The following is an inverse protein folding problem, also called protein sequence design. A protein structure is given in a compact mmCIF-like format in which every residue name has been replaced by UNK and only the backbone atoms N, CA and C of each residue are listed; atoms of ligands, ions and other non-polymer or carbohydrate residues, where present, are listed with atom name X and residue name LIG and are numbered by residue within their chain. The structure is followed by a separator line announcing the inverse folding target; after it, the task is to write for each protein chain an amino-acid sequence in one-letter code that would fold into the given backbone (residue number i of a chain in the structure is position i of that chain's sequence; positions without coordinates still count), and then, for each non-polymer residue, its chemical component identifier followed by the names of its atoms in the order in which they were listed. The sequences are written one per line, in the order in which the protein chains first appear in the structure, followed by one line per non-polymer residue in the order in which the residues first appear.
data_IF_023553765174
#
_entry.id   IF_023553765174
#
_cell.length_a   1.000
_cell.length_b   1.000
_cell.length_c   1.000
_cell.angle_alpha   90.00
_cell.angle_beta   90.00
_cell.angle_gamma   90.00
#
_symmetry.space_group_name_H-M   'P 1'
#
loop_
_entity.id
_entity.type
_entity.pdbx_description
1 polymer ?
#
# COMPACT_ATOMS: atom_id res chain seq x y z
N UNK A 1 -12.08 -23.17 -24.18
CA UNK A 1 -10.86 -23.14 -23.18
C UNK A 1 -10.00 -22.57 -24.10
N UNK A 2 -10.27 -20.97 -23.58
CA UNK A 2 -9.21 -19.77 -23.83
C UNK A 2 -8.13 -19.86 -23.31
N UNK A 3 -6.93 -20.10 -23.70
CA UNK A 3 -5.76 -19.79 -23.55
C UNK A 3 -5.20 -19.00 -22.04
N UNK A 4 -4.88 -18.88 -21.07
CA UNK A 4 -4.51 -17.63 -20.05
C UNK A 4 -4.16 -16.39 -21.03
N UNK A 5 -4.79 -15.23 -21.01
CA UNK A 5 -4.56 -13.90 -21.65
C UNK A 5 -2.89 -13.74 -22.02
N UNK A 6 -2.25 -14.21 -22.70
CA UNK A 6 -0.94 -13.77 -22.70
C UNK A 6 -0.63 -12.47 -22.98
N UNK A 7 0.10 -11.55 -22.02
CA UNK A 7 -0.05 -10.20 -22.70
C UNK A 7 0.31 -9.80 -23.93
N UNK A 8 -0.19 -8.93 -24.38
CA UNK A 8 0.11 -8.93 -25.95
C UNK A 8 1.60 -7.80 -25.63
N UNK A 9 2.35 -8.19 -27.12
CA UNK A 9 4.00 -7.15 -27.18
C UNK A 9 3.76 -6.30 -26.74
N UNK A 10 2.21 -5.63 -27.73
CA UNK A 10 2.29 -4.15 -27.35
C UNK A 10 1.98 -3.62 -25.77
N UNK A 11 1.25 -4.41 -24.77
CA UNK A 11 0.76 -3.90 -23.75
C UNK A 11 2.19 -3.97 -23.17
N UNK A 12 3.30 -5.29 -23.02
CA UNK A 12 4.86 -5.09 -22.32
C UNK A 12 5.50 -4.00 -22.76
N UNK A 13 4.99 -3.61 -23.89
CA UNK A 13 6.38 -2.50 -24.31
C UNK A 13 5.27 -1.00 -23.54
N UNK A 14 4.32 -0.59 -23.71
CA UNK A 14 3.51 0.32 -22.77
C UNK A 14 3.46 0.58 -21.52
N UNK A 15 3.81 -0.98 -20.74
CA UNK A 15 4.42 -1.10 -18.97
C UNK A 15 5.67 -0.58 -18.85
N UNK A 16 6.48 -1.32 -19.79
CA UNK A 16 7.46 -1.16 -19.72
C UNK A 16 7.70 0.61 -19.89
N UNK A 17 7.16 1.39 -21.07
CA UNK A 17 7.32 2.70 -20.86
C UNK A 17 6.93 3.34 -19.75
N UNK A 18 6.02 3.02 -19.29
CA UNK A 18 4.87 3.78 -18.06
C UNK A 18 6.08 3.46 -16.76
N UNK A 19 6.68 2.03 -16.41
CA UNK A 19 7.78 1.91 -15.40
C UNK A 19 9.14 2.58 -15.60
N UNK A 20 9.50 3.13 -16.78
CA UNK A 20 10.52 3.89 -17.03
C UNK A 20 10.53 5.46 -16.81
N UNK A 21 9.13 5.51 -16.87
CA UNK A 21 8.47 7.23 -16.91
C UNK A 21 8.69 7.61 -15.32
N UNK A 22 7.99 6.53 -14.70
CA UNK A 22 7.84 6.71 -13.45
C UNK A 22 8.89 7.15 -12.20
N UNK A 23 9.77 6.66 -12.27
CA UNK A 23 10.85 5.67 -11.86
C UNK A 23 12.09 6.52 -12.38
N UNK A 24 13.15 7.84 -11.84
CA UNK A 24 14.18 7.73 -12.55
C UNK A 24 15.54 7.07 -11.95
N UNK A 25 15.29 6.08 -11.26
CA UNK A 25 15.99 4.59 -10.81
C UNK A 25 15.79 3.51 -12.02
N UNK A 26 15.16 3.34 -13.02
CA UNK A 26 14.69 2.19 -13.51
C UNK A 26 15.95 2.87 -14.90
N UNK A 27 16.63 2.26 -14.82
CA UNK A 27 17.39 2.54 -16.79
C UNK A 27 16.35 2.31 -17.61
N UNK A 28 16.72 3.13 -18.76
CA UNK A 28 16.54 2.77 -20.17
C UNK A 28 16.38 1.97 -20.51
N UNK A 29 17.14 0.70 -20.34
CA UNK A 29 17.60 -0.76 -20.56
C UNK A 29 16.06 -1.53 -20.54
N UNK A 30 15.22 -1.17 -19.97
CA UNK A 30 13.86 -2.27 -19.90
C UNK A 30 12.94 -1.91 -21.04
N UNK A 31 12.91 -0.67 -21.13
CA UNK A 31 12.44 -0.12 -22.32
C UNK A 31 12.83 -0.52 -23.58
N UNK A 32 14.01 -0.02 -23.41
CA UNK A 32 15.08 -0.92 -24.98
C UNK A 32 14.57 -2.22 -25.36
N UNK A 33 14.58 -2.83 -24.23
CA UNK A 33 14.70 -4.54 -24.26
C UNK A 33 13.08 -5.14 -24.76
N UNK A 34 12.44 -4.65 -24.30
CA UNK A 34 11.10 -4.32 -24.37
C UNK A 34 10.39 -3.94 -26.09
N UNK A 35 11.27 -2.77 -26.37
CA UNK A 35 11.13 -2.54 -28.10
C UNK A 35 11.53 -3.94 -28.94
N UNK A 36 12.96 -4.26 -28.51
CA UNK A 36 13.04 -5.35 -29.18
C UNK A 36 12.41 -6.93 -28.90
N UNK A 37 11.68 -6.76 -27.75
CA UNK A 37 11.05 -8.16 -27.98
C UNK A 37 9.95 -8.26 -28.70
N UNK A 38 9.03 -6.43 -28.56
CA UNK A 38 8.09 -6.37 -29.72
C UNK A 38 8.46 -6.75 -31.01
N UNK A 39 9.30 -6.15 -31.50
CA UNK A 39 9.93 -6.31 -32.58
C UNK A 39 9.72 -7.95 -33.17
N UNK A 40 10.46 -8.93 -32.32
CA UNK A 40 10.56 -10.08 -32.57
C UNK A 40 9.15 -10.86 -32.26
N UNK A 41 8.20 -10.17 -31.42
CA UNK A 41 6.39 -10.48 -31.83
C UNK A 41 5.87 -10.27 -32.46
N UNK A 42 6.96 -9.35 -33.83
CA UNK A 42 5.49 -8.93 -34.98
C UNK A 42 5.04 -7.58 -34.85
N UNK A 43 5.44 -6.81 -34.03
CA UNK A 43 5.41 -5.34 -33.73
C UNK A 43 6.00 -4.93 -34.06
N UNK A 44 6.22 -3.78 -35.40
CA UNK A 44 6.73 -3.02 -36.28
C UNK A 44 6.58 -1.66 -36.36
N UNK A 45 7.37 -0.72 -36.15
CA UNK A 45 7.41 0.83 -36.57
C UNK A 45 8.87 1.42 -36.75
N UNK A 46 9.13 2.39 -37.84
CA UNK A 46 10.19 3.05 -38.06
C UNK A 46 10.59 3.28 -36.65
N UNK A 47 9.79 3.96 -36.08
CA UNK A 47 10.87 4.71 -34.85
C UNK A 47 10.86 3.55 -33.53
N UNK A 48 9.87 2.36 -33.29
CA UNK A 48 10.47 1.38 -32.94
C UNK A 48 11.90 0.44 -32.84
N UNK A 49 11.90 0.71 -34.39
CA UNK A 49 13.40 -0.03 -34.59
C UNK A 49 14.60 0.89 -34.50
N UNK A 50 14.62 2.08 -34.63
CA UNK A 50 15.55 3.11 -33.71
C UNK A 50 15.36 3.18 -31.94
N UNK A 51 14.49 2.82 -30.99
CA UNK A 51 14.39 2.89 -30.31
C UNK A 51 14.81 1.26 -29.57
N UNK A 52 14.81 -0.16 -30.10
CA UNK A 52 15.35 -0.97 -29.82
C UNK A 52 16.82 -1.07 -30.70
N UNK A 53 17.22 -0.42 -31.35
CA UNK A 53 18.70 -0.02 -31.71
C UNK A 53 19.10 0.58 -30.35
N UNK A 54 18.32 1.80 -29.82
CA UNK A 54 19.19 2.48 -28.79
C UNK A 54 20.38 2.11 -27.84
N UNK A 55 20.98 2.63 -27.23
CA UNK A 55 22.16 2.43 -26.15
C UNK A 55 21.78 2.93 -25.06
N UNK A 56 21.39 2.24 -23.98
CA UNK A 56 21.49 2.37 -22.55
C UNK A 56 22.24 3.62 -21.90
N UNK A 57 23.24 4.24 -22.95
CA UNK A 57 24.20 5.63 -22.82
C UNK A 57 23.84 6.43 -23.53
N UNK A 58 22.76 6.01 -24.06
CA UNK A 58 22.04 7.50 -25.11
C UNK A 58 21.38 8.38 -23.87
N UNK A 59 21.25 9.66 -24.64
CA UNK A 59 20.35 10.41 -23.36
C UNK A 59 19.16 10.28 -22.97
N UNK A 60 18.71 10.74 -21.95
CA UNK A 60 17.21 9.97 -21.54
C UNK A 60 16.39 10.89 -22.25
N UNK A 61 16.79 12.28 -22.58
CA UNK A 61 15.88 13.32 -23.23
C UNK A 61 15.35 12.54 -24.59
N UNK A 62 16.35 11.86 -25.82
CA UNK A 62 16.20 11.44 -27.33
C UNK A 62 15.65 10.06 -26.89
N UNK A 63 15.85 9.39 -25.83
CA UNK A 63 15.17 7.96 -25.45
C UNK A 63 13.54 8.16 -25.46
N UNK A 64 13.27 9.66 -24.82
CA UNK A 64 12.11 9.47 -24.32
C UNK A 64 11.02 9.93 -25.88
N UNK A 65 11.67 10.86 -26.46
CA UNK A 65 11.58 11.04 -27.57
C UNK A 65 11.01 9.81 -28.88
N UNK A 66 11.91 8.74 -28.96
CA UNK A 66 11.94 7.82 -29.34
C UNK A 66 10.15 6.82 -28.96
N UNK A 67 10.46 6.80 -27.28
CA UNK A 67 8.98 6.07 -27.02
C UNK A 67 8.00 7.00 -27.32
N UNK A 68 7.81 8.41 -27.19
CA UNK A 68 6.90 8.75 -27.09
C UNK A 68 6.47 8.50 -28.54
N UNK A 69 7.15 9.41 -29.72
CA UNK A 69 6.96 8.25 -31.43
C UNK A 69 6.64 7.41 -31.76
N UNK A 70 6.94 6.29 -31.25
CA UNK A 70 6.87 4.90 -30.94
C UNK A 70 6.11 4.51 -30.49
N UNK A 71 5.18 4.96 -29.23
CA UNK A 71 3.66 4.75 -28.96
C UNK A 71 2.89 5.18 -30.20
N UNK A 72 3.15 7.00 -30.45
CA UNK A 72 1.99 7.61 -31.39
C UNK A 72 1.74 6.68 -32.29
N UNK A 73 3.23 6.23 -33.12
CA UNK A 73 2.74 5.23 -34.39
C UNK A 73 2.19 4.22 -34.54
N UNK A 74 2.27 3.25 -33.35
CA UNK A 74 1.57 1.92 -33.02
C UNK A 74 0.33 2.55 -32.45
N UNK A 75 -0.15 3.90 -32.61
CA UNK A 75 -1.35 3.97 -31.88
C UNK A 75 -1.73 3.62 -30.55
N UNK A 76 -0.63 3.51 -29.49
CA UNK A 76 -0.60 3.02 -28.19
C UNK A 76 -0.91 4.38 -27.43
N UNK A 77 -2.14 4.71 -26.52
CA UNK A 77 -1.74 5.97 -25.36
C UNK A 77 -0.87 5.57 -25.34
N UNK A 78 -0.65 7.43 -24.88
CA UNK A 78 0.57 7.94 -23.85
C UNK A 78 0.71 7.38 -22.65
N UNK A 79 1.72 7.53 -22.26
CA UNK A 79 2.28 6.74 -20.73
C UNK A 79 1.43 7.85 -20.20
N UNK A 80 0.46 7.32 -18.77
CA UNK A 80 -0.20 7.99 -17.97
C UNK A 80 -1.97 8.32 -18.51
N UNK A 81 -2.00 8.19 -19.62
CA UNK A 81 -3.42 9.13 -20.26
C UNK A 81 -4.01 7.55 -20.21
N UNK A 82 -3.81 5.91 -19.56
CA UNK A 82 -4.72 4.78 -20.06
C UNK A 82 -5.78 5.52 -18.60
N UNK A 83 -7.57 5.22 -19.32
CA UNK A 83 -8.24 5.40 -17.92
C UNK A 83 -8.49 3.63 -17.04
N UNK A 84 -8.89 4.07 -15.81
CA UNK A 84 -8.29 2.94 -14.88
C UNK A 84 -9.35 2.11 -15.52
N UNK A 85 -9.20 0.86 -15.47
CA UNK A 85 -9.57 -0.44 -16.09
C UNK A 85 -9.66 -0.95 -17.06
N UNK A 86 -8.79 0.15 -17.80
CA UNK A 86 -8.43 -0.32 -19.09
C UNK A 86 -6.95 -1.07 -19.70
N UNK A 87 -6.78 -1.72 -20.60
CA UNK A 87 -5.44 -2.43 -20.76
C UNK A 87 -5.45 -1.67 -22.41
N UNK A 88 -4.10 -1.56 -23.29
CA UNK A 88 -4.20 -1.72 -24.40
C UNK A 88 -4.35 -2.81 -25.26
N UNK A 89 -4.58 -2.58 -26.38
CA UNK A 89 -5.51 -3.68 -27.48
C UNK A 89 -3.94 -4.19 -28.03
N UNK A 90 -3.87 -5.13 -28.30
CA UNK A 90 -3.24 -5.87 -29.27
C UNK A 90 -2.97 -5.11 -30.78
N UNK A 91 -4.27 -4.64 -31.29
CA UNK A 91 -4.04 -3.86 -32.05
C UNK A 91 -3.63 -2.05 -32.10
N UNK A 92 -3.04 -1.87 -30.89
CA UNK A 92 -3.32 -0.35 -30.59
C UNK A 92 -4.61 0.03 -30.23
N UNK A 93 -4.64 1.02 -29.30
CA UNK A 93 -5.81 1.91 -29.10
C UNK A 93 -6.04 1.16 -27.18
N UNK A 94 -7.26 1.60 -26.79
CA UNK A 94 -7.82 1.65 -24.93
C UNK A 94 -8.85 0.40 -25.21
N UNK A 95 -8.46 -0.54 -24.50
CA UNK A 95 -10.06 -1.45 -24.24
C UNK A 95 -9.84 -1.76 -23.10
N UNK A 96 -11.21 -1.84 -22.41
CA UNK A 96 -11.80 -2.27 -21.22
C UNK A 96 -11.39 -3.84 -20.97
N UNK A 97 -10.56 -3.50 -19.63
CA UNK A 97 -10.33 -5.40 -18.98
C UNK A 97 -11.29 -5.96 -18.44
N UNK A 98 -11.90 -6.91 -18.73
CA UNK A 98 -13.18 -8.00 -18.68
C UNK A 98 -12.75 -8.26 -16.51
N UNK A 99 -13.86 -8.03 -16.13
CA UNK A 99 -14.30 -8.49 -14.70
C UNK A 99 -14.15 -9.40 -14.63
N UNK A 100 -12.75 -10.33 -14.70
CA UNK A 100 -13.17 -12.30 -14.90
C UNK A 100 -12.00 -12.27 -13.33
N UNK A 101 -11.65 -11.09 -12.58
CA UNK A 101 -10.16 -11.53 -11.57
C UNK A 101 -10.90 -12.00 -10.33
N UNK A 102 -10.13 -12.91 -9.84
CA UNK A 102 -10.71 -12.98 -8.55
C UNK A 102 -9.86 -12.63 -7.42
N UNK A 103 -10.58 -11.64 -5.92
CA UNK A 103 -9.16 -11.97 -5.53
C UNK A 103 -9.36 -12.46 -3.70
N UNK A 104 -8.40 -12.98 -3.43
CA UNK A 104 -8.59 -13.86 -1.87
C UNK A 104 -7.29 -12.74 -0.97
N UNK A 105 -7.85 -13.02 0.38
CA UNK A 105 -7.28 -12.14 1.21
C UNK A 105 -6.58 -12.95 2.44
N UNK A 106 -5.56 -13.29 2.70
CA UNK A 106 -5.68 -14.30 3.79
C UNK A 106 -4.78 -12.99 5.17
N UNK A 107 -5.25 -13.44 6.33
CA UNK A 107 -4.00 -12.84 7.41
C UNK A 107 -2.83 -14.11 7.93
N UNK A 108 -1.49 -13.87 7.84
CA UNK A 108 -0.59 -14.94 8.56
C UNK A 108 0.36 -14.45 9.23
N UNK A 109 1.58 -15.07 10.18
CA UNK A 109 2.41 -14.53 10.58
C UNK A 109 3.46 -14.19 9.77
N UNK A 110 4.36 -13.01 9.85
CA UNK A 110 5.35 -12.40 9.64
C UNK A 110 6.28 -13.70 9.25
N UNK A 111 6.65 -14.37 10.57
CA UNK A 111 7.76 -15.58 10.82
C UNK A 111 8.51 -14.44 11.18
N UNK A 112 8.86 -13.03 11.45
CA UNK A 112 9.74 -12.57 12.55
C UNK A 112 10.16 -13.79 14.26
N UNK A 113 11.02 -13.30 14.95
CA UNK A 113 11.04 -12.99 16.48
C UNK A 113 9.75 -12.63 16.97
N UNK A 114 8.74 -11.95 16.79
CA UNK A 114 7.61 -11.09 17.69
C UNK A 114 6.77 -12.25 16.99
N UNK A 115 5.95 -13.06 18.15
CA UNK A 115 4.65 -13.57 17.99
C UNK A 115 3.59 -13.25 18.07
N UNK A 116 3.33 -11.78 17.92
CA UNK A 116 2.80 -10.65 17.31
C UNK A 116 2.79 -10.16 16.02
N UNK A 117 3.66 -10.25 15.25
CA UNK A 117 3.54 -9.50 13.90
C UNK A 117 2.76 -10.87 12.76
N UNK A 118 2.06 -9.92 11.97
CA UNK A 118 1.16 -10.13 11.02
C UNK A 118 0.90 -9.56 9.72
N UNK A 119 0.74 -10.16 8.87
CA UNK A 119 0.83 -9.94 7.60
C UNK A 119 -0.67 -9.99 6.89
N UNK A 120 -1.11 -9.17 5.81
CA UNK A 120 -1.99 -9.23 4.63
C UNK A 120 -1.66 -10.06 3.75
N UNK A 121 -1.87 -11.10 3.12
CA UNK A 121 -1.33 -11.78 2.19
C UNK A 121 -2.76 -11.58 0.44
N UNK A 122 -2.16 -10.97 -0.33
CA UNK A 122 -3.19 -10.82 -1.24
C UNK A 122 -2.75 -11.66 -2.76
N UNK A 123 -3.56 -12.44 -2.90
CA UNK A 123 -3.82 -13.08 -3.85
C UNK A 123 -4.74 -13.10 -5.03
N UNK A 124 -4.08 -12.95 -6.24
CA UNK A 124 -5.23 -12.09 -7.65
C UNK A 124 -4.98 -13.59 -8.71
N UNK A 125 -5.85 -13.97 -8.63
CA UNK A 125 -6.05 -15.44 -9.74
C UNK A 125 -5.03 -16.28 -9.14
N UNK A 126 -5.59 -16.93 -7.56
CA UNK A 126 -4.61 -17.63 -7.29
C UNK A 126 -2.86 -17.32 -7.10
N UNK A 127 -2.70 -16.15 -7.61
CA UNK A 127 -0.93 -15.64 -7.40
C UNK A 127 -0.78 -14.72 -6.31
N UNK A 128 0.26 -15.33 -5.51
CA UNK A 128 0.16 -14.53 -4.49
C UNK A 128 1.45 -13.31 -4.67
N UNK A 129 0.77 -11.84 -4.52
CA UNK A 129 1.16 -10.83 -5.03
C UNK A 129 1.82 -10.27 -4.35
N UNK A 130 1.95 -10.08 -2.75
CA UNK A 130 2.64 -9.55 -1.49
C UNK A 130 4.23 -9.73 -2.10
N UNK A 131 4.35 -10.85 -2.21
CA UNK A 131 6.00 -11.18 -2.29
C UNK A 131 5.75 -11.06 -3.41
N UNK A 132 5.43 -11.24 -5.00
CA UNK A 132 5.76 -11.04 -6.40
C UNK A 132 5.77 -9.39 -6.28
N UNK A 133 5.21 -8.55 -5.58
CA UNK A 133 5.76 -7.38 -4.91
C UNK A 133 6.56 -7.12 -4.42
N UNK A 134 6.48 -6.08 -2.89
CA UNK A 134 7.55 -5.92 -2.39
C UNK A 134 7.93 -6.19 -1.38
N UNK A 135 7.43 -8.37 -1.49
CA UNK A 135 8.00 -9.20 -0.62
C UNK A 135 7.15 -9.67 0.56
N UNK A 136 6.69 -8.53 1.61
CA UNK A 136 5.83 -8.36 2.51
C UNK A 136 4.39 -7.71 2.78
N UNK A 137 3.41 -8.62 2.97
CA UNK A 137 1.66 -8.08 2.83
C UNK A 137 1.96 -7.19 4.30
N UNK A 138 0.95 -6.37 4.07
CA UNK A 138 0.98 -4.63 5.13
C UNK A 138 0.46 -5.55 6.64
N UNK A 139 0.75 -4.88 7.67
CA UNK A 139 0.21 -5.21 8.78
C UNK A 139 -1.31 -4.73 8.55
N UNK A 140 -2.11 -5.84 9.51
CA UNK A 140 -3.46 -5.80 9.47
C UNK A 140 -4.23 -4.24 10.03
N UNK A 141 -3.46 -4.21 11.17
CA UNK A 141 -3.57 -2.65 12.28
C UNK A 141 -3.13 -1.62 11.00
N UNK A 142 -2.98 -1.58 10.28
CA UNK A 142 -2.36 -0.30 8.92
C UNK A 142 -3.42 -0.54 7.88
N UNK A 143 -4.06 -1.43 7.42
CA UNK A 143 -4.72 -1.73 6.14
C UNK A 143 -6.03 -1.86 6.54
N UNK A 144 -6.49 -3.23 7.58
CA UNK A 144 -7.79 -3.10 7.84
C UNK A 144 -8.27 -2.79 8.71
N UNK A 145 -7.95 -1.88 10.08
CA UNK A 145 -8.18 -1.10 11.32
C UNK A 145 -7.90 -0.03 11.46
N UNK A 146 -8.17 1.22 11.68
CA UNK A 146 -9.82 1.13 12.30
C UNK A 146 -10.77 1.28 11.05
N UNK A 147 -9.96 1.72 9.71
CA UNK A 147 -10.79 1.49 8.32
C UNK A 147 -10.39 0.71 7.67
N UNK A 148 -11.22 -0.46 6.99
CA UNK A 148 -10.98 -1.11 6.02
C UNK A 148 -10.68 -0.35 4.87
N UNK A 149 -8.97 0.12 4.19
CA UNK A 149 -8.42 0.81 3.28
C UNK A 149 -9.12 0.38 1.83
N UNK A 150 -9.32 -1.47 1.81
CA UNK A 150 -9.46 -2.31 0.25
C UNK A 150 -10.81 -1.46 0.49
N UNK A 151 -11.76 -0.66 1.35
CA UNK A 151 -13.02 -1.00 0.54
C UNK A 151 -13.19 0.15 -0.96
N UNK A 152 -13.56 -0.13 -2.06
CA UNK A 152 -13.97 0.43 -3.02
C UNK A 152 -14.79 1.77 -2.78
N UNK A 153 -15.04 2.81 -3.14
CA UNK A 153 -15.67 3.98 -2.77
C UNK A 153 -15.86 4.41 -4.30
N UNK A 154 -16.61 5.27 -4.31
CA UNK A 154 -16.98 6.54 -5.43
C UNK A 154 -15.75 7.37 -5.73
N UNK A 155 -14.76 7.81 -4.85
CA UNK A 155 -13.35 8.08 -4.89
C UNK A 155 -12.39 7.50 -4.93
N UNK A 156 -11.75 7.16 -6.48
CA UNK A 156 -10.63 6.32 -6.42
C UNK A 156 -9.29 6.48 -4.90
N UNK A 157 -8.25 5.57 -4.50
CA UNK A 157 -7.34 5.81 -3.26
C UNK A 157 -6.46 5.19 -3.69
N UNK A 158 -5.21 5.05 -3.41
CA UNK A 158 -4.19 4.71 -3.37
C UNK A 158 -3.83 4.57 -2.31
N UNK A 159 -3.84 2.61 -2.17
CA UNK A 159 -3.44 2.09 -0.90
C UNK A 159 -2.25 1.12 -0.75
N UNK A 160 -1.20 0.54 -0.14
CA UNK A 160 -0.15 -0.11 -0.42
C UNK A 160 -0.76 -1.49 0.35
N UNK A 161 -0.78 -2.11 -0.78
CA UNK A 161 -0.93 -3.76 -0.34
C UNK A 161 0.35 -4.51 0.48
N UNK A 162 1.50 -4.35 -0.01
CA UNK A 162 2.45 -4.56 0.24
C UNK A 162 4.12 -4.01 0.55
N UNK A 163 4.82 -3.92 1.45
CA UNK A 163 6.22 -3.46 1.54
C UNK A 163 7.34 -4.21 1.83
N UNK A 164 8.52 -3.74 1.78
CA UNK A 164 10.04 -4.45 1.76
C UNK A 164 9.82 -5.17 3.21
N UNK A 165 10.87 -5.89 3.09
CA UNK A 165 10.78 -7.32 4.19
C UNK A 165 11.39 -7.00 4.89
N UNK A 166 12.33 -5.42 5.04
CA UNK A 166 12.61 -4.77 6.06
C UNK A 166 11.64 -4.37 7.12
N UNK A 167 10.51 -4.35 6.83
CA UNK A 167 9.32 -3.96 7.12
C UNK A 167 8.77 -2.84 7.40
N UNK A 168 9.57 -1.87 7.01
CA UNK A 168 9.15 -0.50 7.08
C UNK A 168 8.98 -0.09 5.58
N UNK A 169 6.92 0.43 5.37
CA UNK A 169 6.64 0.85 4.85
C UNK A 169 7.31 2.19 3.57
N UNK A 170 7.55 2.43 2.59
CA UNK A 170 8.61 3.50 2.28
C UNK A 170 9.97 2.80 1.48
N UNK A 171 10.66 2.18 1.88
CA UNK A 171 11.73 1.40 1.58
C UNK A 171 11.91 0.68 -0.04
N UNK A 172 10.90 0.23 -0.25
CA UNK A 172 9.72 -0.48 -1.27
C UNK A 172 8.52 -1.04 -0.71
N UNK A 173 7.57 -0.62 -2.06
CA UNK A 173 5.85 -0.88 -1.56
C UNK A 173 5.44 -1.37 -3.20
N UNK A 174 4.34 -1.73 -2.44
CA UNK A 174 3.40 -2.37 -4.21
C UNK A 174 2.07 -1.45 -3.31
N UNK A 175 1.71 -0.46 -4.16
CA UNK A 175 0.54 -0.03 -4.12
C UNK A 175 -0.64 -0.05 -5.47
N UNK A 176 -1.58 -0.06 -4.58
CA UNK A 176 -2.97 -0.48 -5.98
C UNK A 176 -3.93 1.30 -5.77
N UNK A 177 -3.96 1.95 -6.94
CA UNK A 177 -5.21 2.43 -7.08
C UNK A 177 -6.36 1.64 -7.30
N UNK A 178 -6.97 1.63 -6.26
CA UNK A 178 -8.78 1.36 -6.42
C UNK A 178 -9.52 2.39 -6.88
N UNK A 179 -10.41 2.07 -7.54
CA UNK A 179 -11.54 2.47 -9.03
C UNK A 179 -12.66 1.78 -8.36
N UNK A 180 -13.91 2.38 -8.26
CA UNK A 180 -14.86 1.35 -8.36
C UNK A 180 -16.01 2.39 -9.87
N UNK A 181 -15.78 0.87 -10.49
CA UNK A 181 -17.05 1.34 -11.79
C UNK A 181 -18.69 0.73 -11.65
N UNK A 182 -19.58 0.63 -12.32
CA UNK A 182 -20.57 -0.12 -12.64
C UNK A 182 -20.83 -1.42 -12.30
N UNK A 183 -20.44 -1.97 -11.22
CA UNK A 183 -20.62 -3.62 -11.23
C UNK A 183 -19.10 -4.03 -11.03
N UNK A 184 -17.78 -3.63 -11.31
CA UNK A 184 -16.25 -3.96 -11.31
C UNK A 184 -15.99 -3.05 -10.40
N UNK A 185 -14.55 -3.40 -9.69
CA UNK A 185 -13.62 -3.06 -9.17
C UNK A 185 -12.51 -3.34 -9.52
N UNK A 186 -11.64 -2.27 -10.10
CA UNK A 186 -10.46 -2.31 -10.58
C UNK A 186 -9.51 -2.17 -9.98
N UNK A 187 -8.04 -2.29 -10.15
CA UNK A 187 -6.77 -2.38 -9.84
C UNK A 187 -6.01 -1.68 -10.55
N UNK A 188 -5.27 -1.01 -10.24
CA UNK A 188 -4.31 -0.33 -10.99
C UNK A 188 -2.74 -0.13 -10.14
N UNK A 189 -1.83 -1.00 -10.57
CA UNK A 189 -0.52 -0.80 -9.83
C UNK A 189 0.38 0.54 -9.72
N UNK A 190 1.17 0.22 -8.69
CA UNK A 190 2.23 1.29 -8.35
C UNK A 190 3.44 1.35 -7.73
N UNK A 191 4.51 1.86 -8.03
CA UNK A 191 5.28 1.73 -7.61
C UNK A 191 6.48 0.25 -7.76
N UNK A 192 6.15 -0.85 -7.04
CA UNK A 192 6.68 -2.63 -7.24
C UNK A 192 5.49 -3.26 -8.37
N UNK A 193 5.63 -3.32 -8.71
CA UNK A 193 3.96 -3.66 -9.87
C UNK A 193 4.51 -5.19 -10.09
N UNK A 194 3.36 -5.85 -9.29
CA UNK A 194 3.65 -7.46 -8.93
C UNK A 194 3.29 -7.98 -10.70
N UNK A 195 2.11 -7.85 -11.71
CA UNK A 195 1.81 -8.14 -12.86
C UNK A 195 1.89 -6.77 -13.35
N UNK A 196 1.89 -7.66 -14.74
CA UNK A 196 2.20 -6.30 -16.33
C UNK A 196 0.79 -5.53 -15.94
N UNK A 197 -0.03 -5.64 -16.27
CA UNK A 197 -1.17 -5.16 -16.25
C UNK A 197 -2.38 -5.11 -14.72
N UNK A 198 -3.29 -3.67 -14.57
CA UNK A 198 -3.64 -3.66 -13.33
C UNK A 198 -5.25 -5.12 -13.81
N UNK A 199 -5.88 -5.32 -12.33
CA UNK A 199 -6.86 -6.17 -12.40
C UNK A 199 -7.78 -5.98 -12.61
N UNK A 200 -9.61 -6.45 -12.42
CA UNK A 200 -10.63 -6.09 -12.47
C UNK A 200 -11.59 -7.32 -12.11
N UNK A 201 -11.93 -7.19 -10.75
CA UNK A 201 -13.01 -7.60 -10.29
C UNK A 201 -14.50 -7.62 -10.74
N UNK A 202 -15.62 -8.67 -10.12
CA UNK A 202 -16.69 -8.64 -10.12
C UNK A 202 -17.18 -7.64 -8.63
N UNK A 203 -17.51 -6.37 -8.62
CA UNK A 203 -17.79 -5.85 -7.59
C UNK A 203 -18.39 -6.47 -6.26
N UNK A 204 -19.57 -7.44 -7.04
CA UNK A 204 -19.97 -7.91 -5.50
C UNK A 204 -19.10 -8.83 -4.77
N UNK A 205 -18.67 -10.01 -5.67
CA UNK A 205 -17.01 -11.18 -5.21
C UNK A 205 -16.06 -9.92 -4.45
N UNK A 206 -15.78 -8.90 -4.94
CA UNK A 206 -14.64 -8.32 -4.19
C UNK A 206 -15.22 -6.94 -3.12
N UNK A 207 -16.16 -6.94 -2.91
CA UNK A 207 -16.74 -6.24 -1.47
C UNK A 207 -17.09 -7.59 -0.51
N UNK A 208 -17.65 -8.96 -1.46
CA UNK A 208 -17.82 -10.19 -0.11
C UNK A 208 -16.25 -10.55 0.35
N UNK A 209 -15.55 -10.47 -0.75
CA UNK A 209 -14.32 -10.88 0.66
C UNK A 209 -13.51 -9.68 1.18
N UNK A 210 -13.36 -8.42 0.65
CA UNK A 210 -12.99 -7.25 1.53
C UNK A 210 -14.17 -7.19 2.98
N UNK A 211 -14.93 -7.61 2.64
CA UNK A 211 -16.26 -7.78 4.32
C UNK A 211 -15.39 -9.13 5.13
N UNK A 212 -15.65 -9.95 3.95
CA UNK A 212 -15.14 -11.12 4.80
C UNK A 212 -13.59 -11.10 5.72
N UNK A 213 -12.92 -10.67 4.87
CA UNK A 213 -11.39 -10.52 5.66
C UNK A 213 -11.35 -9.31 7.29
N UNK A 214 -12.35 -8.32 6.87
CA UNK A 214 -12.42 -7.36 7.89
C UNK A 214 -13.61 -7.93 9.49
N UNK A 215 -13.98 -8.87 8.62
CA UNK A 215 -15.00 -9.68 10.18
C UNK A 215 -13.99 -10.97 10.56
N UNK A 216 -12.70 -11.18 9.96
CA UNK A 216 -11.34 -12.53 10.35
C UNK A 216 -10.99 -11.95 11.22
N UNK A 217 -11.18 -12.10 12.69
CA UNK A 217 -10.64 -12.04 13.91
C UNK A 217 -9.67 -13.13 14.76
N UNK A 218 -9.90 -14.48 13.88
CA UNK A 218 -9.33 -15.72 14.34
C UNK A 218 -7.94 -15.74 14.38
N UNK A 219 -6.94 -14.81 13.46
CA UNK A 219 -5.68 -14.89 14.28
C UNK A 219 -5.38 -13.64 14.63
N UNK A 220 -6.11 -13.26 15.25
CA UNK A 220 -5.75 -12.29 16.89
C UNK A 220 -5.23 -12.03 18.21
N UNK A 221 -3.94 -12.25 18.60
CA UNK A 221 -3.56 -12.66 19.79
C UNK A 221 -4.33 -11.58 20.69
N UNK A 222 -4.01 -11.84 22.07
CA UNK A 222 -4.93 -11.02 22.90
C UNK A 222 -4.89 -9.69 22.71
N UNK A 223 -2.95 -9.42 22.14
CA UNK A 223 -2.54 -8.00 22.14
C UNK A 223 -2.98 -7.09 20.81
N UNK A 224 -3.35 -7.93 19.95
CA UNK A 224 -4.25 -7.43 18.66
C UNK A 224 -5.40 -7.40 18.95
N UNK A 225 -6.12 -7.93 19.70
CA UNK A 225 -7.59 -7.54 19.75
C UNK A 225 -7.72 -6.36 20.52
N UNK A 226 -6.78 -6.31 22.10
CA UNK A 226 -6.48 -4.78 22.48
C UNK A 226 -6.55 -4.01 21.94
N UNK A 227 -5.72 -3.38 20.78
CA UNK A 227 -5.10 -2.61 19.55
C UNK A 227 -5.95 -2.67 18.87
N UNK A 228 -6.96 -3.60 18.39
CA UNK A 228 -8.19 -3.47 17.25
C UNK A 228 -9.34 -2.53 18.02
N UNK A 229 -9.56 -2.63 19.57
CA UNK A 229 -10.52 -2.43 20.12
C UNK A 229 -10.13 -0.46 20.83
N UNK A 230 -8.92 -0.80 20.74
CA UNK A 230 -8.65 0.72 21.02
C UNK A 230 -8.47 1.79 19.94
N UNK A 231 -7.82 0.90 18.36
CA UNK A 231 -8.56 2.09 17.59
C UNK A 231 -9.32 2.72 17.09
N UNK A 232 -10.50 0.97 17.11
CA UNK A 232 -11.65 1.05 16.84
C UNK A 232 -12.64 2.30 17.89
N UNK A 233 -12.51 1.77 18.39
CA UNK A 233 -13.06 2.68 20.45
C UNK A 233 -13.01 4.09 20.47
N UNK A 234 -11.85 4.35 19.84
CA UNK A 234 -11.53 5.74 20.38
C UNK A 234 -12.19 7.09 19.54
N UNK A 235 -12.63 8.08 20.23
CA UNK A 235 -13.04 8.94 19.40
C UNK A 235 -11.95 10.56 18.78
N UNK A 236 -12.15 9.66 17.88
CA UNK A 236 -11.12 10.13 16.63
C UNK A 236 -11.40 12.07 16.65
N UNK A 237 -12.31 12.17 16.54
CA UNK A 237 -13.09 13.78 16.36
C UNK A 237 -12.33 14.85 17.90
N UNK A 238 -12.24 14.26 19.32
CA UNK A 238 -12.11 14.53 20.71
C UNK A 238 -10.32 14.80 20.30
N UNK A 239 -9.67 13.58 19.53
CA UNK A 239 -8.26 13.47 19.34
C UNK A 239 -8.21 14.94 18.52
N UNK A 240 -8.73 14.84 17.33
CA UNK A 240 -7.88 16.08 16.08
C UNK A 240 -8.28 17.34 16.82
N UNK A 241 -9.08 17.38 18.14
CA UNK A 241 -9.67 18.69 18.63
C UNK A 241 -8.34 19.50 19.24
N UNK A 242 -7.38 18.37 19.63
CA UNK A 242 -5.76 18.34 20.39
C UNK A 242 -4.69 18.17 19.61
N UNK A 243 -5.14 18.47 18.08
CA UNK A 243 -3.78 17.82 16.92
C UNK A 243 -3.25 16.78 17.25
N UNK A 244 -4.43 15.65 18.09
CA UNK A 244 -3.94 14.30 17.83
C UNK A 244 -4.39 13.19 16.76
N UNK A 245 -3.69 12.27 16.85
CA UNK A 245 -3.92 11.35 15.49
C UNK A 245 -3.20 10.12 16.42
N UNK A 246 -4.44 9.18 16.45
CA UNK A 246 -3.81 8.10 16.85
C UNK A 246 -3.21 7.19 15.48
N UNK A 247 -2.08 6.29 15.59
CA UNK A 247 -1.48 5.83 14.82
C UNK A 247 -1.04 4.45 15.44
N UNK A 248 -0.62 4.21 16.18
CA UNK A 248 -0.95 2.54 16.13
C UNK A 248 -1.07 2.19 17.68
N UNK A 249 -1.37 0.88 18.19
CA UNK A 249 -1.56 0.42 19.53
C UNK A 249 -1.27 -1.16 19.49
N UNK A 250 -0.07 -1.51 20.03
CA UNK A 250 0.47 -3.11 20.38
C UNK A 250 1.39 -2.95 21.39
N UNK A 251 1.85 -4.50 21.39
CA UNK A 251 2.88 -4.77 22.17
C UNK A 251 4.17 -3.70 22.15
N UNK A 252 4.69 -3.43 23.75
CA UNK A 252 6.33 -2.74 23.24
C UNK A 252 6.60 -4.12 23.02
N UNK A 253 7.82 -3.80 22.11
CA UNK A 253 8.74 -4.75 21.73
C UNK A 253 9.84 -5.13 22.24
N UNK A 254 10.34 -4.30 23.16
CA UNK A 254 11.17 -4.00 24.56
C UNK A 254 10.95 -4.59 25.60
N UNK A 255 9.82 -4.60 25.67
CA UNK A 255 8.59 -5.15 27.27
C UNK A 255 7.64 -5.35 26.79
N UNK A 256 7.36 -6.50 26.56
CA UNK A 256 5.82 -7.63 26.61
C UNK A 256 5.10 -6.92 28.06
N UNK A 257 5.40 -6.47 28.91
CA UNK A 257 4.82 -6.48 30.04
C UNK A 257 3.66 -5.45 30.23
N UNK A 258 4.22 -4.01 29.07
CA UNK A 258 3.53 -2.86 28.10
C UNK A 258 3.57 -3.15 26.99
N UNK A 259 1.53 -2.46 27.14
CA UNK A 259 1.34 -1.94 26.04
C UNK A 259 1.28 -0.50 25.35
N UNK A 260 1.61 -0.40 24.60
CA UNK A 260 1.96 1.13 24.15
C UNK A 260 1.33 1.90 22.87
N UNK A 261 0.47 2.92 23.03
CA UNK A 261 -0.38 3.81 22.61
C UNK A 261 0.58 4.71 21.60
N UNK A 262 0.74 4.56 20.09
CA UNK A 262 1.21 6.06 19.59
C UNK A 262 0.20 7.09 19.35
N UNK A 263 0.58 7.81 19.58
CA UNK A 263 0.06 9.61 18.62
C UNK A 263 0.97 10.11 17.96
N UNK A 264 0.03 10.62 17.26
CA UNK A 264 1.21 11.97 16.55
C UNK A 264 0.37 13.11 16.86
N UNK A 265 1.36 14.50 16.99
CA UNK A 265 0.58 16.14 17.47
C UNK A 265 1.19 16.67 15.87
N UNK A 266 0.62 17.06 15.03
CA UNK A 266 0.72 17.86 14.25
C UNK A 266 1.18 17.35 12.94
N UNK A 267 1.65 15.83 13.00
CA UNK A 267 2.98 15.47 12.00
C UNK A 267 4.31 15.98 13.00
N UNK A 268 4.38 16.93 14.07
CA UNK A 268 5.84 17.49 14.03
C UNK A 268 6.30 16.47 15.74
N UNK A 269 5.28 16.28 16.14
CA UNK A 269 5.37 14.90 17.53
C UNK A 269 5.08 13.96 17.22
N UNK A 270 5.63 12.59 18.08
CA UNK A 270 5.63 11.26 18.53
C UNK A 270 4.85 11.06 19.89
N UNK A 271 3.83 11.11 20.20
CA UNK A 271 3.53 10.69 21.49
C UNK A 271 3.44 9.25 21.67
N UNK A 272 3.58 8.75 23.45
CA UNK A 272 3.57 7.41 23.63
C UNK A 272 2.66 7.47 25.10
N UNK A 273 1.39 6.68 25.16
CA UNK A 273 1.03 6.10 26.38
C UNK A 273 1.23 4.50 26.68
N UNK A 274 1.92 4.04 27.59
CA UNK A 274 2.50 2.87 28.52
C UNK A 274 1.69 2.46 29.27
N UNK A 275 1.09 1.47 28.95
CA UNK A 275 0.09 0.85 30.38
C UNK A 275 0.42 -0.63 30.44
N UNK A 276 0.40 -1.03 31.68
CA UNK A 276 1.20 -2.03 31.89
C UNK A 276 -0.45 -3.37 31.64
N UNK A 277 0.36 -4.55 30.82
CA UNK A 277 -0.41 -5.38 30.11
C UNK A 277 0.85 -6.68 30.98
N UNK A 278 -0.47 -7.72 31.15
CA UNK A 278 -0.09 -9.06 31.05
C UNK A 278 -0.86 -10.38 30.45
N UNK A 279 -1.09 -9.65 29.36
CA UNK A 279 -2.05 -10.81 28.31
C UNK A 279 -3.62 -11.37 28.69
N UNK A 280 -4.10 -11.26 29.78
CA UNK A 280 -4.97 -11.85 30.52
C UNK A 280 -6.64 -11.04 30.27
N UNK A 281 -6.31 -10.06 29.67
CA UNK A 281 -7.61 -9.43 29.15
C UNK A 281 -7.90 -8.17 28.57
N UNK A 282 -8.09 -8.33 26.89
CA UNK A 282 -7.89 -7.13 25.99
C UNK A 282 -9.13 -5.87 26.04
N UNK A 283 -9.90 -7.21 26.66
CA UNK A 283 -11.01 -5.66 26.89
C UNK A 283 -10.99 -4.55 27.93
N UNK A 284 -10.15 -4.80 29.19
CA UNK A 284 -9.70 -4.52 30.00
C UNK A 284 -9.07 -3.47 29.80
N UNK A 285 -7.66 -3.83 29.19
CA UNK A 285 -6.71 -2.92 28.71
C UNK A 285 -7.40 -1.92 27.79
N UNK A 286 -8.37 -2.29 27.39
CA UNK A 286 -8.66 -1.35 26.03
C UNK A 286 -10.00 -0.54 26.85
N UNK A 287 -10.36 -0.96 27.38
CA UNK A 287 -11.74 0.17 28.64
C UNK A 287 -10.56 1.03 29.21
N UNK A 288 -9.37 0.63 29.96
CA UNK A 288 -8.07 1.61 30.39
C UNK A 288 -8.03 2.82 29.66
N UNK A 289 -7.64 2.24 28.24
CA UNK A 289 -6.79 2.88 27.49
C UNK A 289 -7.57 4.16 26.95
N UNK A 290 -9.14 3.63 26.49
CA UNK A 290 -9.84 4.32 26.13
C UNK A 290 -10.67 5.89 27.12
N UNK A 291 -10.98 5.11 28.47
CA UNK A 291 -10.82 6.03 29.25
C UNK A 291 -9.46 6.78 29.81
N UNK A 292 -8.40 6.66 29.91
CA UNK A 292 -7.10 7.62 29.37
C UNK A 292 -7.62 8.71 28.29
N UNK A 293 -7.57 8.68 27.62
CA UNK A 293 -7.90 9.10 25.94
C UNK A 293 -9.02 9.76 26.00
N UNK A 294 -10.09 9.70 26.71
CA UNK A 294 -11.16 10.34 27.66
C UNK A 294 -10.95 11.52 28.56
N UNK A 295 -9.91 11.30 28.55
CA UNK A 295 -9.22 12.90 29.63
C UNK A 295 -8.58 14.28 28.90
N UNK A 296 -8.39 14.90 29.59
CA UNK A 296 -7.65 16.22 28.70
C UNK A 296 -5.85 15.65 28.43
N UNK A 297 -5.24 15.58 27.40
CA UNK A 297 -3.59 14.99 27.29
C UNK A 297 -2.99 15.44 28.15
N UNK A 298 -3.11 16.78 28.43
CA UNK A 298 -1.92 17.42 29.56
C UNK A 298 -1.98 17.14 31.14
N UNK A 299 -2.83 15.68 31.46
CA UNK A 299 -3.03 14.83 32.74
C UNK A 299 -2.74 13.70 32.16
N UNK A 300 -2.54 13.44 30.96
CA UNK A 300 -1.43 11.76 30.54
C UNK A 300 -0.50 11.73 31.13
N UNK A 301 0.14 10.26 31.48
CA UNK A 301 1.35 10.14 32.11
C UNK A 301 2.04 9.29 30.64
N UNK A 302 2.28 10.12 29.52
CA UNK A 302 2.72 10.12 28.18
C UNK A 302 4.67 10.46 28.25
N UNK A 303 5.03 9.44 27.23
CA UNK A 303 6.45 10.09 26.49
C UNK A 303 6.05 11.03 25.21
N UNK A 304 7.30 11.66 24.47
CA UNK A 304 7.35 11.83 23.91
C UNK A 304 8.40 12.30 22.93
N UNK A 305 8.43 12.23 21.68
CA UNK A 305 9.70 12.62 20.63
C UNK A 305 9.79 13.69 19.85
N UNK A 306 10.24 14.47 19.38
CA UNK A 306 10.17 15.75 17.90
C UNK A 306 10.32 14.40 16.81
N UNK A 307 9.33 14.99 15.60
CA UNK A 307 9.64 14.07 14.67
C UNK A 307 10.73 14.85 13.78
N UNK A 308 10.62 15.97 14.23
CA UNK A 308 11.49 17.12 13.13
C UNK A 308 12.83 17.69 14.38
N UNK A 309 14.05 17.75 13.70
CA UNK A 309 15.37 17.75 14.24
C UNK A 309 15.55 19.46 15.19
N UNK A 310 14.64 20.36 14.26
CA UNK A 310 14.24 22.01 14.78
C UNK A 310 13.54 22.01 16.09
N UNK A 311 12.32 20.83 16.37
CA UNK A 311 11.99 21.04 17.79
C UNK A 311 12.90 20.23 19.28
N UNK A 312 12.89 21.18 19.58
CA UNK A 312 13.84 20.25 21.08
C UNK A 312 13.02 20.91 22.17
N UNK A 313 11.39 21.54 22.38
CA UNK A 313 10.81 21.36 23.32
C UNK A 313 9.41 20.58 22.97
N UNK A 314 8.81 20.48 24.43
CA UNK A 314 7.67 19.80 24.64
C UNK A 314 6.66 19.60 23.47
N UNK A 315 5.67 19.19 23.04
CA UNK A 315 4.69 19.44 22.52
C UNK A 315 3.63 20.49 23.26
N UNK A 316 2.87 21.71 22.72
CA UNK A 316 2.21 22.73 23.30
C UNK A 316 1.12 21.85 24.22
N UNK A 317 0.70 20.92 24.35
CA UNK A 317 -0.47 20.07 24.56
C UNK A 317 -0.14 19.18 25.87
N UNK A 318 1.30 19.17 25.78
CA UNK A 318 2.26 18.09 27.06
C UNK A 318 1.44 19.31 28.51
N UNK A 319 1.61 17.67 29.40
CA UNK A 319 1.13 18.08 30.46
C UNK A 319 2.85 18.06 31.37
N UNK A 320 2.47 18.23 32.72
CA UNK A 320 4.20 18.27 33.77
C UNK A 320 4.23 16.64 33.43
N UNK A 321 3.26 16.05 33.66
CA UNK A 321 3.77 14.40 33.66
C UNK A 321 4.31 14.25 32.46
N UNK A 322 4.46 14.85 31.38
CA UNK A 322 5.17 14.49 29.96
C UNK A 322 6.62 14.23 30.56
N UNK A 323 7.35 12.92 29.39
CA UNK A 323 8.79 12.84 29.54
C UNK A 323 9.16 12.80 28.16
N UNK A 324 10.40 13.36 28.32
CA UNK A 324 10.71 13.04 26.54
C UNK A 324 11.40 11.92 26.40
N UNK A 325 11.51 10.67 25.63
CA UNK A 325 11.76 9.42 25.00
C UNK A 325 13.22 9.60 24.80
N UNK A 326 13.85 9.35 25.96
CA UNK A 326 15.70 9.47 26.21
C UNK A 326 15.63 8.04 24.62
N UNK A 327 16.87 8.24 23.82
CA UNK A 327 17.28 7.13 22.65
C UNK A 327 17.76 6.18 23.33
#
# INVERSE_FOLDING_TARGET
MTEPDTDSAVQRLYDAATAWSGDPACGSGDVIAAACQALVDGVDSPTLRDLAGASVRDSAAGIRDLVTRALDELMIPAVGTLPPGCRVAASGGVVHRPSLDTLHLAIAPTGGEADDDFQVLVYVNDTEITTAGAGLGMDPNHLLIPTNRLVATSVPRTVGIARCECGVYGCGATDVTITRGPGVVHWDWSAEVPMSCGVSFPADLYDAEVARIAADHTWETPACTAGRLILTGVDHQRLRAHGLKLTWAANDYRDHARFQIALQVDDDYQVFLSLPWHGENPEALARRALATLQTPPATWDATWQAIKPALTGPPPIAGPSWQHCHP
#
